data_IF_894071438683
#
_entry.id   IF_894071438683
#
_cell.length_a   1.000
_cell.length_b   1.000
_cell.length_c   1.000
_cell.angle_alpha   90.00
_cell.angle_beta   90.00
_cell.angle_gamma   90.00
#
_symmetry.space_group_name_H-M   'P 1'
#
loop_
_entity.id
_entity.type
_entity.pdbx_description
1 polymer ?
#
# COMPACT_ATOMS: atom_id res chain seq x y z
N UNK A 1 10.55 -11.42 4.70
CA UNK A 1 10.54 -10.58 3.77
C UNK A 1 10.25 -9.11 3.58
N UNK A 2 10.75 -8.17 2.99
CA UNK A 2 10.42 -7.21 2.58
C UNK A 2 9.69 -7.29 0.93
N UNK A 3 8.49 -7.36 1.05
CA UNK A 3 7.71 -7.62 -0.19
C UNK A 3 7.44 -5.65 -0.79
N UNK A 4 7.53 -4.48 -0.08
CA UNK A 4 7.17 -3.74 -0.23
C UNK A 4 8.35 -3.12 -1.10
N UNK A 5 9.65 -3.41 0.07
CA UNK A 5 10.99 -2.63 -0.60
C UNK A 5 11.28 -3.47 -1.88
N UNK A 6 11.48 -4.89 -2.08
CA UNK A 6 11.26 -5.42 -3.40
C UNK A 6 10.36 -4.57 -4.43
N UNK A 7 9.57 -4.23 -4.39
CA UNK A 7 8.72 -3.61 -5.28
C UNK A 7 9.23 -2.31 -5.47
N UNK A 8 9.96 -1.42 -3.73
CA UNK A 8 10.26 -0.01 -4.51
C UNK A 8 11.57 -0.32 -5.46
N UNK A 9 12.53 -1.12 -5.38
CA UNK A 9 13.63 -1.96 -6.31
C UNK A 9 13.31 -2.30 -7.81
N UNK A 10 12.02 -2.70 -7.87
CA UNK A 10 11.29 -3.34 -9.37
C UNK A 10 11.02 -1.09 -9.79
N UNK A 11 10.43 -0.27 -9.27
CA UNK A 11 9.97 0.96 -9.28
C UNK A 11 11.09 1.76 -9.80
N UNK A 12 12.42 1.79 -9.08
CA UNK A 12 13.45 2.14 -9.39
C UNK A 12 14.22 1.89 -10.69
N UNK A 13 14.44 0.39 -10.86
CA UNK A 13 15.13 0.09 -11.97
C UNK A 13 14.26 -0.31 -13.21
N UNK A 14 12.75 -0.10 -13.07
CA UNK A 14 11.94 0.75 -14.58
C UNK A 14 12.67 1.98 -15.02
N UNK A 15 13.00 2.90 -13.95
CA UNK A 15 13.32 4.35 -13.88
C UNK A 15 12.53 5.26 -13.47
N UNK A 16 11.76 4.92 -12.71
CA UNK A 16 10.77 6.35 -11.77
C UNK A 16 11.80 6.49 -10.78
N UNK A 17 11.97 8.00 -10.67
CA UNK A 17 12.69 8.68 -9.63
C UNK A 17 12.24 8.36 -8.25
N UNK A 18 13.74 8.43 -7.52
CA UNK A 18 12.92 8.22 -5.86
C UNK A 18 12.15 8.87 -5.35
N UNK A 19 12.61 10.69 -5.92
CA UNK A 19 11.35 11.38 -4.91
C UNK A 19 9.84 11.76 -5.49
N UNK A 20 9.31 10.86 -6.58
CA UNK A 20 8.25 9.89 -6.68
C UNK A 20 7.87 9.12 -6.01
N UNK A 21 8.46 8.08 -5.73
CA UNK A 21 8.06 6.92 -4.71
C UNK A 21 7.68 7.29 -3.36
N UNK A 22 6.76 6.75 -2.51
CA UNK A 22 6.54 7.14 -1.21
C UNK A 22 6.05 5.72 -0.81
N UNK A 23 6.61 4.89 0.01
CA UNK A 23 6.52 3.72 0.60
C UNK A 23 6.06 3.74 2.28
N UNK A 24 4.88 3.30 2.56
CA UNK A 24 4.51 3.41 4.28
C UNK A 24 5.52 2.49 4.58
N UNK A 25 5.58 2.84 6.19
CA UNK A 25 6.42 2.50 7.19
C UNK A 25 5.53 1.26 8.12
N UNK A 26 3.88 1.26 7.34
CA UNK A 26 3.09 0.48 7.89
C UNK A 26 3.08 -0.89 7.92
N UNK A 27 3.23 -2.18 8.57
CA UNK A 27 3.15 -3.43 8.75
C UNK A 27 1.88 -3.63 9.11
N UNK A 28 1.01 -4.44 8.07
CA UNK A 28 -0.54 -4.71 8.84
C UNK A 28 -0.25 -5.77 9.82
N UNK A 29 0.70 -6.62 9.54
CA UNK A 29 0.45 -7.76 10.82
C UNK A 29 1.06 -6.93 12.30
N UNK A 30 1.32 -5.88 12.62
CA UNK A 30 2.23 -5.38 13.68
C UNK A 30 0.80 -4.28 14.23
N UNK A 31 -0.11 -3.41 13.22
CA UNK A 31 -0.66 -2.48 13.19
C UNK A 31 -2.24 -3.13 13.34
N UNK A 32 -2.39 -3.98 14.29
CA UNK A 32 -3.65 -5.06 13.85
C UNK A 32 -5.21 -3.83 14.22
N UNK A 33 -4.61 -2.73 15.26
CA UNK A 33 -5.84 -1.96 15.72
C UNK A 33 -6.35 -0.98 14.93
N UNK A 34 -5.49 -0.98 13.06
CA UNK A 34 -5.18 -0.20 12.41
C UNK A 34 -6.11 -0.84 10.99
N UNK A 35 -4.93 -2.01 10.60
CA UNK A 35 -5.06 -2.90 9.49
C UNK A 35 -5.50 -4.50 9.70
N UNK A 36 -6.69 -4.80 8.16
CA UNK A 36 -6.41 -6.40 8.26
C UNK A 36 -5.77 -6.82 7.66
N UNK A 37 -5.16 -8.08 8.75
CA UNK A 37 -3.76 -9.14 8.11
C UNK A 37 -4.30 -10.48 8.35
N UNK A 38 -4.20 -11.07 7.00
CA UNK A 38 -4.62 -12.66 6.80
C UNK A 38 -4.07 -13.14 7.39
N UNK A 39 -2.46 -12.98 7.49
CA UNK A 39 -0.73 -13.66 8.28
C UNK A 39 -1.29 -13.92 10.28
N UNK A 40 -2.22 -12.90 10.15
CA UNK A 40 -2.50 -13.03 11.51
C UNK A 40 -3.79 -13.29 12.12
N UNK A 41 -5.14 -13.31 11.17
CA UNK A 41 -6.08 -13.47 11.32
C UNK A 41 -6.70 -14.65 10.28
N UNK A 42 -6.05 -14.83 9.78
CA UNK A 42 -6.77 -16.20 8.78
C UNK A 42 -7.94 -15.85 8.29
N UNK A 43 -8.52 -17.00 7.65
CA UNK A 43 -9.68 -16.77 7.12
C UNK A 43 -10.88 -15.75 7.43
N UNK A 44 -10.77 -15.16 8.94
CA UNK A 44 -11.43 -14.48 9.46
C UNK A 44 -11.07 -12.95 9.41
N UNK A 45 -10.01 -12.80 8.97
CA UNK A 45 -9.59 -11.57 8.33
C UNK A 45 -10.36 -10.97 7.44
N UNK A 46 -10.69 -9.36 7.94
CA UNK A 46 -11.23 -8.59 6.88
C UNK A 46 -10.46 -8.40 5.82
N UNK A 47 -10.85 -7.60 4.50
CA UNK A 47 -9.59 -6.68 3.45
C UNK A 47 -9.85 -5.41 3.05
N UNK A 48 -8.87 -4.47 3.55
CA UNK A 48 -8.53 -3.23 3.32
C UNK A 48 -9.08 -2.96 1.70
N UNK A 49 -8.97 -1.55 1.21
CA UNK A 49 -9.65 -1.09 0.09
C UNK A 49 -8.82 0.14 -0.27
N UNK A 50 -7.35 -0.12 -1.74
CA UNK A 50 -7.02 0.92 -1.95
C UNK A 50 -7.93 1.44 -2.72
N UNK A 51 -7.63 3.09 -2.95
CA UNK A 51 -8.62 4.26 -4.02
C UNK A 51 -7.54 4.64 -4.43
N UNK A 52 -7.83 5.14 -5.89
CA UNK A 52 -7.11 6.55 -6.14
C UNK A 52 -8.08 7.10 -7.35
N UNK A 53 -8.50 8.18 -6.84
CA UNK A 53 -9.36 8.94 -7.33
C UNK A 53 -9.09 10.03 -7.98
N UNK A 54 -9.31 10.85 -9.35
CA UNK A 54 -8.73 12.69 -9.26
C UNK A 54 -10.87 13.24 -9.55
N UNK A 55 -10.90 14.03 -8.27
CA UNK A 55 -12.18 14.56 -7.96
C UNK A 55 -12.59 14.93 -9.43
N UNK A 56 -13.67 14.72 -9.74
CA UNK A 56 -14.02 15.94 -11.10
C UNK A 56 -14.65 16.63 -11.05
N UNK A 57 -14.37 18.27 -11.32
CA UNK A 57 -15.13 19.75 -11.16
C UNK A 57 -16.00 19.89 -12.28
N UNK A 58 -17.43 19.38 -11.86
CA UNK A 58 -18.24 19.69 -12.57
C UNK A 58 -18.48 20.85 -12.73
N UNK A 59 -17.77 21.67 -13.79
CA UNK A 59 -17.89 22.59 -14.36
C UNK A 59 -19.44 22.90 -15.02
N UNK A 60 -20.35 23.93 -14.43
CA UNK A 60 -21.64 24.42 -14.85
C UNK A 60 -21.54 24.67 -16.34
#
# INVERSE_FOLDING_TARGET
>A
LDVAGANMDMLKNFGIPMGNIQKSNLCTYEVDYLLHSYRQHGPKSGRALGVIAMKENHAE
#
